data_IF_788147838993
#
_entry.id   IF_788147838993
#
_cell.length_a   1.000
_cell.length_b   1.000
_cell.length_c   1.000
_cell.angle_alpha   90.00
_cell.angle_beta   90.00
_cell.angle_gamma   90.00
#
_symmetry.space_group_name_H-M   'P 1'
#
loop_
_entity.id
_entity.type
_entity.pdbx_description
1 polymer ?
#
# COMPACT_ATOMS: atom_id res chain seq x y z
N UNK A 1 -11.45 41.48 -57.88
CA UNK A 1 -11.83 42.75 -57.62
C UNK A 1 -12.67 43.34 -56.48
N UNK A 2 -12.37 44.52 -55.57
CA UNK A 2 -12.80 44.50 -54.36
C UNK A 2 -14.64 44.69 -54.28
N UNK A 3 -15.32 44.13 -52.86
CA UNK A 3 -15.84 45.24 -52.43
C UNK A 3 -16.23 44.30 -50.97
N UNK A 4 -16.26 44.41 -50.17
CA UNK A 4 -16.98 45.51 -49.01
C UNK A 4 -18.59 45.12 -48.92
N UNK A 5 -19.57 45.43 -48.10
CA UNK A 5 -19.22 45.32 -46.34
C UNK A 5 -21.04 44.76 -46.37
N UNK A 6 -21.15 44.56 -44.88
CA UNK A 6 -22.12 45.20 -44.06
C UNK A 6 -23.48 44.58 -43.13
N UNK A 7 -22.91 44.50 -41.67
CA UNK A 7 -24.07 43.96 -40.92
C UNK A 7 -25.39 44.26 -40.88
N UNK A 8 -26.36 43.54 -40.14
CA UNK A 8 -27.29 43.89 -39.74
C UNK A 8 -27.74 43.61 -38.08
N UNK A 9 -27.38 44.25 -37.41
CA UNK A 9 -28.12 43.80 -35.64
C UNK A 9 -29.63 44.42 -36.26
N UNK A 10 -30.68 43.40 -35.26
CA UNK A 10 -31.89 43.49 -34.71
C UNK A 10 -32.38 43.69 -33.07
N UNK A 11 -32.60 44.74 -32.51
CA UNK A 11 -32.75 44.40 -31.48
C UNK A 11 -34.41 44.69 -31.33
N UNK A 12 -35.16 44.34 -30.25
CA UNK A 12 -36.23 44.84 -29.77
C UNK A 12 -36.65 43.73 -28.59
N UNK A 13 -37.15 43.71 -27.32
CA UNK A 13 -37.46 45.43 -27.16
C UNK A 13 -38.65 45.19 -25.90
N UNK A 14 -38.72 44.70 -24.26
CA UNK A 14 -39.36 44.80 -23.45
C UNK A 14 -40.66 44.54 -23.17
N UNK A 15 -40.97 43.57 -22.13
CA UNK A 15 -41.90 43.65 -20.84
C UNK A 15 -41.31 43.36 -19.65
N UNK A 16 -41.48 44.22 -18.45
CA UNK A 16 -40.95 43.84 -16.86
C UNK A 16 -42.72 44.05 -16.47
N UNK A 17 -42.97 42.99 -15.53
CA UNK A 17 -44.33 43.58 -14.55
C UNK A 17 -43.72 42.21 -13.15
N UNK A 18 -43.89 42.43 -12.25
CA UNK A 18 -44.06 42.30 -10.99
C UNK A 18 -44.66 41.58 -10.27
N UNK A 19 -44.24 40.83 -9.01
CA UNK A 19 -44.11 40.37 -7.92
C UNK A 19 -45.56 39.62 -7.58
N UNK A 20 -45.64 38.26 -7.46
CA UNK A 20 -46.92 38.25 -6.15
C UNK A 20 -46.21 36.57 -5.75
N UNK A 21 -46.01 36.67 -4.36
CA UNK A 21 -45.40 34.77 -3.81
C UNK A 21 -46.03 34.35 -3.01
N UNK A 22 -45.48 33.39 -3.17
CA UNK A 22 -46.65 31.92 -2.04
C UNK A 22 -45.49 30.92 -1.67
N UNK A 23 -44.67 30.53 -0.93
CA UNK A 23 -44.25 29.81 -0.11
C UNK A 23 -43.84 28.20 -0.92
N UNK A 24 -42.87 28.20 -1.16
CA UNK A 24 -41.72 27.30 -1.53
C UNK A 24 -40.68 27.09 -0.80
N UNK A 25 -40.27 26.46 0.26
CA UNK A 25 -39.24 26.35 1.38
C UNK A 25 -38.19 25.43 0.12
N UNK A 26 -36.84 26.15 -0.04
CA UNK A 26 -35.98 25.63 -0.62
C UNK A 26 -35.16 23.95 0.54
N UNK A 27 -34.95 22.92 -0.33
CA UNK A 27 -34.25 22.31 1.31
C UNK A 27 -33.25 22.85 1.26
N UNK A 28 -32.90 22.70 2.69
CA UNK A 28 -31.49 23.82 2.70
C UNK A 28 -30.32 22.72 2.37
N UNK A 29 -28.89 23.37 1.78
CA UNK A 29 -28.55 22.04 1.81
C UNK A 29 -28.05 21.26 2.89
N UNK A 30 -28.22 20.20 2.92
CA UNK A 30 -27.39 19.19 3.74
C UNK A 30 -26.10 19.46 4.12
N UNK A 31 -25.64 19.29 5.41
CA UNK A 31 -24.04 19.90 5.94
C UNK A 31 -23.01 19.18 5.04
N UNK A 32 -22.39 19.95 4.60
CA UNK A 32 -20.77 19.72 3.69
C UNK A 32 -20.48 18.85 4.21
N UNK A 33 -19.95 17.46 3.32
CA UNK A 33 -18.95 16.87 3.32
C UNK A 33 -17.98 17.32 3.57
N UNK A 34 -17.43 17.61 4.93
CA UNK A 34 -15.91 17.37 5.43
C UNK A 34 -15.38 16.18 6.07
N UNK A 35 -14.41 15.00 5.80
CA UNK A 35 -13.13 15.80 5.48
C UNK A 35 -12.55 14.99 4.68
N UNK A 36 -11.25 16.47 3.88
CA UNK A 36 -10.33 15.72 3.40
C UNK A 36 -9.70 15.01 2.27
N UNK A 37 -10.86 14.74 1.81
CA UNK A 37 -10.58 14.12 0.03
C UNK A 37 -9.34 14.84 -0.41
N UNK A 38 -8.41 14.27 -1.14
CA UNK A 38 -7.48 14.77 -2.03
C UNK A 38 -8.05 14.56 -3.63
N UNK A 39 -8.69 15.14 -4.01
CA UNK A 39 -9.54 14.09 -5.73
C UNK A 39 -8.86 13.86 -6.47
N UNK A 40 -7.17 13.83 -6.24
CA UNK A 40 -6.11 13.71 -7.11
C UNK A 40 -5.52 12.50 -6.48
N UNK A 41 -5.50 12.29 -5.60
CA UNK A 41 -5.24 10.69 -4.25
C UNK A 41 -6.26 10.07 -4.20
N UNK A 42 -6.55 9.37 -5.09
CA UNK A 42 -7.42 8.07 -5.01
C UNK A 42 -7.14 6.96 -3.60
N UNK A 43 -6.27 7.18 -3.04
CA UNK A 43 -5.65 6.88 -1.64
C UNK A 43 -6.54 7.21 -0.56
N UNK A 44 -7.16 6.37 0.46
CA UNK A 44 -8.36 6.70 1.65
C UNK A 44 -7.16 6.09 2.54
N UNK A 45 -6.58 6.70 3.36
CA UNK A 45 -5.06 6.68 4.60
C UNK A 45 -6.29 5.76 5.55
N UNK A 46 -7.46 6.12 5.57
CA UNK A 46 -8.07 5.85 6.57
C UNK A 46 -8.38 3.95 6.63
N UNK A 47 -8.30 3.56 5.48
CA UNK A 47 -8.09 2.11 5.16
C UNK A 47 -7.45 1.34 5.58
N UNK A 48 -6.08 1.86 6.59
CA UNK A 48 -4.46 1.53 6.82
C UNK A 48 -4.37 2.08 8.33
N UNK A 49 -4.08 1.18 8.74
CA UNK A 49 -3.46 1.17 9.92
C UNK A 49 -1.34 1.10 9.61
N UNK A 50 -0.57 2.00 9.85
CA UNK A 50 1.16 2.40 10.61
C UNK A 50 1.44 1.70 11.33
N UNK A 51 2.35 0.45 10.97
CA UNK A 51 3.38 0.16 11.65
C UNK A 51 4.82 0.83 11.74
N UNK A 52 5.22 1.37 12.83
CA UNK A 52 6.53 2.22 12.94
C UNK A 52 7.89 1.28 13.75
N UNK A 53 8.31 1.77 12.97
CA UNK A 53 10.15 1.09 12.95
C UNK A 53 10.80 1.29 14.92
N UNK A 54 9.84 1.72 15.39
CA UNK A 54 9.99 1.80 16.99
C UNK A 54 9.11 1.30 17.62
N UNK A 55 9.82 1.47 19.30
CA UNK A 55 8.77 0.63 20.00
C UNK A 55 7.82 1.60 20.44
N UNK A 56 6.68 0.52 21.10
CA UNK A 56 5.64 1.25 22.12
C UNK A 56 5.99 2.10 23.48
N UNK A 57 7.37 1.44 23.89
CA UNK A 57 7.37 2.63 24.85
C UNK A 57 8.63 3.61 24.45
N UNK A 58 9.81 3.76 23.35
CA UNK A 58 9.66 4.75 23.24
C UNK A 58 9.13 6.00 22.08
N UNK A 59 8.12 5.21 21.87
CA UNK A 59 6.97 6.03 21.00
C UNK A 59 5.90 6.68 21.87
N UNK A 60 5.38 5.91 22.64
CA UNK A 60 4.54 5.91 23.76
C UNK A 60 4.53 6.21 25.18
N UNK A 61 5.74 5.97 25.17
CA UNK A 61 6.49 5.92 27.28
C UNK A 61 5.82 4.37 27.57
N UNK A 62 5.38 3.67 27.12
CA UNK A 62 4.63 2.45 27.85
C UNK A 62 4.15 1.00 26.53
N UNK A 63 3.93 0.14 26.77
CA UNK A 63 3.37 -0.98 26.28
C UNK A 63 4.73 -1.93 25.34
N UNK A 64 5.75 -2.18 26.02
CA UNK A 64 6.95 -2.97 25.45
C UNK A 64 7.64 -2.22 24.30
N UNK A 65 8.76 -3.50 23.89
CA UNK A 65 9.40 -3.37 23.30
C UNK A 65 8.86 -3.55 21.59
N UNK A 66 7.62 -4.24 21.86
CA UNK A 66 7.33 -4.46 20.19
C UNK A 66 6.77 -2.87 19.47
N UNK A 67 6.72 -2.97 17.97
CA UNK A 67 6.74 -1.86 17.43
C UNK A 67 5.19 -1.25 17.68
N UNK A 68 5.46 0.18 17.55
CA UNK A 68 4.09 0.94 17.48
C UNK A 68 3.66 1.52 16.40
N UNK A 69 2.12 1.27 16.66
CA UNK A 69 1.34 1.61 15.64
C UNK A 69 1.01 2.56 15.29
N UNK A 70 0.26 3.32 14.40
CA UNK A 70 -0.38 4.39 14.30
C UNK A 70 -1.90 3.41 13.51
N UNK A 71 -3.14 4.18 13.85
CA UNK A 71 -4.52 3.53 13.86
C UNK A 71 -5.55 5.28 13.21
N UNK A 72 -6.48 4.59 12.54
CA UNK A 72 -7.17 5.76 12.17
C UNK A 72 -7.74 6.15 13.27
N UNK A 73 -8.65 7.10 12.97
CA UNK A 73 -8.96 8.09 14.29
C UNK A 73 -10.08 7.39 15.01
N UNK A 74 -10.46 7.80 16.28
CA UNK A 74 -11.41 7.00 17.18
C UNK A 74 -11.21 5.64 17.62
N UNK A 75 -9.87 5.21 17.51
CA UNK A 75 -9.41 3.86 18.44
C UNK A 75 -8.44 4.40 19.58
N UNK A 76 -9.36 4.05 20.96
CA UNK A 76 -8.55 4.42 22.06
C UNK A 76 -7.03 3.70 21.72
N UNK A 77 -6.19 4.97 22.35
CA UNK A 77 -5.18 4.18 23.51
C UNK A 77 -3.85 4.15 22.13
N UNK A 78 -3.95 4.38 20.65
CA UNK A 78 -2.81 4.80 19.94
C UNK A 78 -2.99 6.04 19.33
N UNK A 79 -1.93 6.37 18.68
CA UNK A 79 -1.91 7.93 18.15
C UNK A 79 -2.42 7.32 16.77
N UNK A 80 -2.88 8.49 16.19
CA UNK A 80 -3.95 8.74 14.57
C UNK A 80 -3.21 8.83 13.71
N UNK A 81 -3.37 7.85 12.42
CA UNK A 81 -3.12 8.03 11.55
C UNK A 81 -3.89 8.83 10.43
N UNK A 82 -3.43 10.14 9.74
CA UNK A 82 -4.12 10.62 8.77
C UNK A 82 -3.18 11.24 7.97
N UNK A 83 -3.83 12.28 6.90
CA UNK A 83 -3.20 12.91 5.79
C UNK A 83 -2.08 13.53 6.38
N UNK A 84 -2.47 14.31 7.45
CA UNK A 84 -1.92 15.24 8.35
C UNK A 84 -0.26 14.89 9.25
N UNK A 85 -0.26 13.12 9.09
CA UNK A 85 0.57 12.78 9.72
C UNK A 85 1.79 13.02 9.43
N UNK A 86 2.55 13.38 10.03
CA UNK A 86 4.36 13.84 10.00
C UNK A 86 5.35 13.11 10.71
N UNK A 87 5.88 12.65 11.07
CA UNK A 87 6.86 11.60 11.73
C UNK A 87 7.69 11.12 10.79
N UNK A 88 9.20 11.01 11.67
CA UNK A 88 10.52 10.32 10.67
C UNK A 88 10.71 9.54 10.15
N UNK A 89 9.57 8.60 10.21
CA UNK A 89 9.25 7.71 9.64
C UNK A 89 7.98 7.38 8.70
N UNK A 90 7.38 8.42 8.78
CA UNK A 90 6.31 8.37 7.70
C UNK A 90 5.85 9.80 7.25
N UNK A 91 6.05 10.81 6.47
CA UNK A 91 5.37 11.88 6.23
C UNK A 91 4.35 11.93 4.76
N UNK A 92 3.34 12.64 4.52
CA UNK A 92 2.79 12.66 3.27
C UNK A 92 3.53 14.46 2.59
N UNK A 93 4.33 14.58 1.59
CA UNK A 93 4.84 15.59 1.34
C UNK A 93 3.86 16.29 1.04
N UNK A 94 4.21 18.11 1.26
CA UNK A 94 3.03 18.98 1.59
C UNK A 94 3.12 19.17 -0.63
N UNK A 95 4.08 18.91 -0.90
CA UNK A 95 4.65 19.73 -2.27
C UNK A 95 4.08 18.78 -3.41
N UNK A 96 4.42 17.58 -2.93
CA UNK A 96 4.45 16.90 -4.13
C UNK A 96 3.44 15.39 -3.80
N UNK A 97 2.76 15.96 -2.44
CA UNK A 97 1.68 14.50 -2.23
C UNK A 97 1.93 13.45 -1.79
N UNK A 98 3.34 12.67 -2.35
CA UNK A 98 3.90 11.37 -1.70
C UNK A 98 4.12 11.37 -0.85
N UNK A 99 3.15 9.85 -0.39
CA UNK A 99 3.85 8.95 1.19
C UNK A 99 5.48 8.61 0.69
N UNK A 100 5.63 9.55 1.69
CA UNK A 100 7.14 8.75 2.24
C UNK A 100 7.46 8.10 3.18
N UNK A 101 7.81 6.70 3.15
CA UNK A 101 8.04 5.70 4.03
C UNK A 101 9.65 5.73 4.50
N UNK A 102 10.10 5.49 5.46
CA UNK A 102 11.49 5.85 6.31
C UNK A 102 11.99 4.81 7.37
N UNK A 103 13.07 4.30 6.93
CA UNK A 103 13.78 3.38 7.89
C UNK A 103 15.27 3.72 8.24
N UNK A 104 15.78 3.86 9.30
CA UNK A 104 17.66 3.99 9.39
C UNK A 104 17.69 2.50 10.06
N UNK A 105 18.57 2.13 9.37
CA UNK A 105 19.01 0.69 9.64
C UNK A 105 20.17 0.49 11.02
N UNK A 106 20.58 1.80 11.32
CA UNK A 106 21.86 2.21 12.36
C UNK A 106 20.76 2.21 13.39
N UNK A 107 19.22 2.34 13.88
CA UNK A 107 18.15 2.63 14.87
C UNK A 107 18.08 1.31 15.43
N UNK A 108 18.02 1.41 17.08
CA UNK A 108 17.14 0.31 17.58
C UNK A 108 16.68 -0.31 16.88
N UNK A 109 15.57 0.06 16.58
CA UNK A 109 14.33 -0.44 15.54
C UNK A 109 13.68 -1.06 16.22
N UNK A 110 12.55 -1.41 16.42
CA UNK A 110 11.44 -2.62 16.67
C UNK A 110 10.85 -2.95 15.84
N UNK A 111 10.28 -4.20 15.99
CA UNK A 111 10.02 -5.30 15.39
C UNK A 111 8.74 -6.04 16.11
N UNK A 112 7.60 -6.91 14.94
CA UNK A 112 6.47 -7.64 15.90
C UNK A 112 6.60 -8.81 15.51
N UNK A 113 5.76 -9.52 16.74
CA UNK A 113 6.26 -10.95 17.09
C UNK A 113 6.63 -12.22 16.07
N UNK A 114 6.28 -12.05 14.94
CA UNK A 114 7.04 -12.77 13.94
C UNK A 114 7.70 -12.19 13.00
N UNK A 115 8.41 -11.09 13.36
CA UNK A 115 9.40 -10.66 12.27
C UNK A 115 10.68 -10.24 13.00
N UNK A 116 12.09 -9.95 12.47
CA UNK A 116 12.97 -10.02 12.78
C UNK A 116 13.70 -8.59 12.20
N UNK A 117 12.78 -7.72 11.39
CA UNK A 117 13.24 -7.01 10.61
C UNK A 117 11.78 -5.62 10.78
N UNK A 118 12.32 -4.56 10.87
CA UNK A 118 11.74 -3.10 11.31
C UNK A 118 11.35 -3.10 9.92
N UNK A 119 10.29 -1.81 9.72
CA UNK A 119 8.73 -1.51 8.86
C UNK A 119 8.98 0.17 9.40
N UNK A 120 8.62 0.29 8.09
CA UNK A 120 7.11 1.48 8.04
C UNK A 120 6.21 1.01 6.73
N UNK A 121 5.68 0.81 7.71
CA UNK A 121 4.48 -0.54 6.74
C UNK A 121 3.15 -0.39 6.97
N UNK A 122 2.16 0.33 5.97
CA UNK A 122 0.55 -0.22 6.19
C UNK A 122 -0.21 -1.23 6.12
N UNK A 123 -0.89 -1.81 7.01
CA UNK A 123 -1.97 -3.01 6.75
C UNK A 123 -2.93 -2.13 6.94
N UNK A 124 -3.48 -3.07 6.01
CA UNK A 124 -4.87 -2.91 5.20
C UNK A 124 -5.94 -3.23 6.00
N UNK A 125 -6.92 -2.17 6.64
CA UNK A 125 -8.46 -2.48 7.07
C UNK A 125 -9.57 -2.53 6.44
N UNK A 126 -9.91 -3.59 5.96
CA UNK A 126 -10.95 -4.09 4.93
C UNK A 126 -12.08 -3.38 5.12
N UNK A 127 -12.55 -4.23 6.39
CA UNK A 127 -13.52 -3.33 7.27
C UNK A 127 -13.60 -1.69 7.83
N UNK A 128 -12.34 -1.19 7.29
CA UNK A 128 -12.63 -0.05 7.68
C UNK A 128 -13.85 0.97 8.36
N UNK A 129 -14.61 1.10 7.26
CA UNK A 129 -15.72 1.74 7.94
C UNK A 129 -16.85 1.45 8.44
N UNK A 130 -16.68 0.58 9.49
CA UNK A 130 -17.17 -0.07 10.15
C UNK A 130 -16.69 0.08 11.64
N UNK A 131 -17.86 -0.05 12.85
CA UNK A 131 -17.51 0.37 14.50
C UNK A 131 -16.25 -0.40 14.76
N UNK A 132 -16.22 -1.80 14.16
CA UNK A 132 -15.12 -2.50 14.59
C UNK A 132 -13.40 -2.18 14.55
N UNK A 133 -13.50 -1.06 13.38
CA UNK A 133 -12.27 -0.39 12.57
C UNK A 133 -10.64 -0.86 13.24
N UNK A 134 -10.65 -1.04 14.82
CA UNK A 134 -10.00 -0.69 15.69
C UNK A 134 -9.16 -2.41 16.06
N UNK A 135 -9.92 -3.62 15.35
CA UNK A 135 -9.45 -5.11 15.91
C UNK A 135 -8.80 -5.71 14.57
N UNK A 136 -7.70 -5.74 14.35
CA UNK A 136 -7.31 -6.30 13.31
C UNK A 136 -7.67 -8.21 12.95
N UNK A 137 -8.70 -8.54 14.09
CA UNK A 137 -9.45 -10.14 13.64
C UNK A 137 -10.18 -9.38 12.55
N UNK A 138 -11.03 -8.68 12.50
CA UNK A 138 -12.29 -8.08 11.38
C UNK A 138 -11.66 -7.07 10.01
N UNK A 139 -10.79 -7.33 9.83
CA UNK A 139 -9.98 -6.12 8.89
C UNK A 139 -9.36 -7.12 8.02
N UNK A 140 -9.81 -8.40 7.36
CA UNK A 140 -9.15 -9.07 6.60
C UNK A 140 -10.20 -9.72 5.22
N UNK A 141 -10.44 -9.81 4.12
CA UNK A 141 -11.05 -10.15 3.20
C UNK A 141 -10.72 -12.11 2.74
N UNK A 142 -11.83 -12.06 2.48
CA UNK A 142 -11.38 -13.87 1.92
C UNK A 142 -11.41 -13.46 0.47
N UNK A 143 -10.51 -14.81 -0.35
CA UNK A 143 -10.70 -15.00 -1.45
C UNK A 143 -12.02 -15.53 -2.32
N UNK A 144 -13.16 -14.61 -1.82
CA UNK A 144 -14.34 -14.98 -3.13
C UNK A 144 -14.95 -14.22 -3.58
N UNK A 145 -13.82 -12.99 -4.29
CA UNK A 145 -14.07 -12.33 -5.44
C UNK A 145 -12.76 -11.75 -5.72
N UNK A 146 -12.26 -10.39 -6.54
CA UNK A 146 -11.20 -9.86 -7.04
C UNK A 146 -10.67 -8.65 -5.93
N UNK A 147 -9.14 -8.89 -5.42
CA UNK A 147 -8.82 -8.12 -4.60
C UNK A 147 -7.80 -7.53 -5.09
N UNK A 148 -7.15 -6.50 -5.43
CA UNK A 148 -6.15 -5.51 -6.00
C UNK A 148 -5.39 -4.60 -5.13
N UNK A 149 -3.99 -4.54 -5.17
CA UNK A 149 -3.51 -3.46 -4.53
C UNK A 149 -2.52 -2.82 -5.68
N UNK A 150 -3.15 -1.92 -5.93
CA UNK A 150 -1.97 -1.61 -7.11
C UNK A 150 -1.13 0.28 -6.68
N UNK A 151 0.08 0.26 -6.85
CA UNK A 151 0.90 1.29 -6.45
C UNK A 151 1.88 1.89 -7.40
N UNK A 152 1.88 3.27 -6.97
CA UNK A 152 3.04 4.05 -8.16
C UNK A 152 4.24 4.35 -7.26
N UNK A 153 5.26 4.23 -7.22
CA UNK A 153 6.55 4.68 -6.23
C UNK A 153 7.68 4.63 -7.12
N UNK A 154 8.70 5.22 -6.16
CA UNK A 154 10.61 5.25 -6.61
C UNK A 154 10.93 4.83 -5.41
N UNK A 155 12.17 4.65 -5.77
CA UNK A 155 13.19 4.49 -4.23
C UNK A 155 14.14 5.80 -4.03
N UNK A 156 13.77 6.22 -3.65
CA UNK A 156 14.52 7.33 -3.31
C UNK A 156 15.98 7.63 -2.03
N UNK A 157 15.78 6.50 -1.53
CA UNK A 157 17.40 6.54 -0.65
C UNK A 157 17.45 5.13 -0.57
N UNK A 158 18.59 4.47 -0.59
CA UNK A 158 18.61 2.82 -0.16
C UNK A 158 20.18 2.51 0.63
N UNK A 159 20.43 1.60 1.37
CA UNK A 159 21.41 1.28 2.06
C UNK A 159 23.11 1.14 0.89
N UNK A 160 24.16 1.05 1.39
CA UNK A 160 25.17 1.19 0.71
C UNK A 160 26.44 0.47 1.61
N UNK A 161 25.71 -1.18 2.09
CA UNK A 161 26.41 -1.97 2.87
C UNK A 161 27.52 -2.70 2.15
N UNK A 162 28.55 -2.47 2.43
CA UNK A 162 29.40 -3.71 1.60
C UNK A 162 28.79 -5.23 1.88
N UNK A 163 29.10 -5.81 0.54
CA UNK A 163 28.20 -7.36 0.39
C UNK A 163 27.27 -7.45 0.66
N UNK A 164 26.20 -6.25 1.26
CA UNK A 164 24.87 -6.69 1.37
C UNK A 164 23.96 -5.95 0.50
N UNK A 165 23.19 -6.60 0.07
CA UNK A 165 22.07 -6.35 -0.95
C UNK A 165 21.08 -5.28 -0.45
N UNK A 166 20.46 -4.58 -0.77
CA UNK A 166 19.71 -3.66 -0.67
C UNK A 166 18.14 -3.75 -0.94
N UNK A 167 17.63 -4.76 -0.43
CA UNK A 167 16.41 -5.98 0.02
C UNK A 167 15.56 -4.99 0.60
N UNK A 168 14.24 -4.88 0.03
CA UNK A 168 13.34 -3.76 0.50
C UNK A 168 11.99 -4.54 -0.22
N UNK A 169 11.30 -4.92 1.22
CA UNK A 169 9.94 -5.32 0.22
C UNK A 169 8.70 -4.06 0.12
N UNK A 170 8.19 -4.03 -0.66
CA UNK A 170 7.24 -2.60 -0.83
C UNK A 170 5.62 -3.01 -1.19
N UNK A 171 5.53 -4.23 -1.22
CA UNK A 171 4.13 -4.75 -1.42
C UNK A 171 3.63 -6.24 -1.13
N UNK A 172 2.75 -6.67 -0.35
CA UNK A 172 2.09 -7.76 0.65
C UNK A 172 0.83 -8.02 -0.04
N UNK A 173 0.38 -9.90 0.26
CA UNK A 173 -0.84 -9.92 0.78
C UNK A 173 -0.15 -11.15 1.85
N UNK A 174 -0.94 -11.21 2.93
CA UNK A 174 -0.45 -11.41 4.22
C UNK A 174 -2.06 -12.39 4.89
N UNK A 175 -1.68 -13.81 4.78
CA UNK A 175 -2.65 -14.36 5.73
C UNK A 175 -2.68 -13.92 7.24
N UNK A 176 -4.07 -13.78 7.43
CA UNK A 176 -4.24 -14.21 9.46
C UNK A 176 -4.13 -14.72 9.76
N UNK A 177 -3.42 -14.48 10.72
CA UNK A 177 -2.95 -15.84 11.73
C UNK A 177 -2.20 -17.11 10.69
N UNK A 178 -1.42 -16.87 9.71
CA UNK A 178 -0.38 -16.92 9.12
C UNK A 178 1.07 -16.50 9.02
N UNK A 179 1.86 -17.74 9.24
CA UNK A 179 3.29 -16.89 9.21
C UNK A 179 4.02 -16.40 8.20
N UNK A 180 3.65 -17.37 7.22
CA UNK A 180 3.81 -17.64 5.96
C UNK A 180 3.31 -16.26 5.43
N UNK A 181 3.80 -15.08 4.39
CA UNK A 181 2.90 -14.42 3.39
C UNK A 181 2.77 -14.96 1.98
N UNK A 182 1.59 -14.63 1.75
CA UNK A 182 1.17 -15.75 0.58
C UNK A 182 1.91 -14.27 -0.90
N UNK A 183 2.51 -13.73 -0.57
CA UNK A 183 3.10 -12.19 -1.59
C UNK A 183 3.40 -11.85 -1.16
N UNK A 184 5.31 -11.40 -1.38
CA UNK A 184 6.32 -10.14 -1.04
C UNK A 184 6.42 -9.84 -2.43
N UNK A 185 6.39 -8.63 -2.72
CA UNK A 185 7.10 -7.68 -3.74
C UNK A 185 8.07 -7.64 -3.46
N UNK A 186 9.28 -7.85 -3.43
CA UNK A 186 10.88 -6.93 -3.47
C UNK A 186 11.50 -6.36 -4.76
N UNK A 187 11.87 -5.26 -4.08
CA UNK A 187 13.38 -4.74 -4.75
C UNK A 187 14.42 -4.81 -3.85
N UNK A 188 15.67 -5.47 -4.81
CA UNK A 188 16.69 -5.60 -4.21
C UNK A 188 18.32 -4.86 -4.47
N UNK A 189 17.83 -3.28 -5.37
CA UNK A 189 19.15 -2.88 -6.37
C UNK A 189 18.76 -2.96 -7.50
N UNK A 190 19.43 -2.17 -8.06
CA UNK A 190 19.14 -1.48 -9.32
C UNK A 190 19.37 -2.20 -10.31
N UNK A 191 20.05 -3.23 -10.58
CA UNK A 191 20.95 -3.99 -11.43
C UNK A 191 20.14 -5.39 -11.29
N UNK A 192 19.42 -5.42 -9.96
CA UNK A 192 18.37 -7.10 -9.99
C UNK A 192 17.15 -6.68 -10.02
N UNK A 193 16.43 -7.88 -10.92
CA UNK A 193 15.07 -7.60 -11.21
C UNK A 193 14.34 -7.50 -10.14
N UNK A 194 13.13 -6.64 -9.54
CA UNK A 194 11.98 -6.62 -8.86
C UNK A 194 11.30 -8.50 -9.14
N UNK A 195 11.54 -8.88 -7.58
CA UNK A 195 10.91 -10.37 -7.24
C UNK A 195 9.76 -10.34 -6.69
N UNK A 196 8.96 -10.99 -6.98
CA UNK A 196 7.98 -11.55 -6.59
C UNK A 196 8.09 -13.01 -5.79
N UNK A 197 8.40 -13.05 -4.46
CA UNK A 197 8.45 -14.42 -3.39
C UNK A 197 6.62 -14.76 -3.22
N UNK A 198 7.18 -16.23 -3.26
CA UNK A 198 5.42 -16.71 -3.10
C UNK A 198 5.86 -18.02 -1.79
N UNK A 199 4.90 -18.12 -1.03
CA UNK A 199 4.90 -19.61 -0.20
C UNK A 199 3.81 -20.68 -0.89
N UNK A 200 4.28 -21.93 -1.55
CA UNK A 200 3.89 -22.68 -2.13
C UNK A 200 2.03 -23.13 -1.12
N UNK A 201 2.58 -23.08 0.12
CA UNK A 201 1.70 -23.25 0.87
C UNK A 201 1.55 -22.49 2.61
N UNK A 202 0.90 -23.26 3.50
CA UNK A 202 1.27 -22.83 5.14
C UNK A 202 0.54 -23.51 5.67
N UNK A 203 1.42 -23.24 7.36
CA UNK A 203 0.42 -23.77 8.11
C UNK A 203 -0.08 -22.73 8.97
N UNK A 204 -1.35 -22.72 9.68
CA UNK A 204 -2.52 -22.13 10.31
C UNK A 204 -2.13 -21.95 11.63
N UNK A 205 -2.70 -20.75 12.67
CA UNK A 205 -1.91 -20.11 13.29
C UNK A 205 -1.19 -19.99 14.14
N UNK A 206 -0.53 -18.79 12.85
CA UNK A 206 1.22 -18.76 12.95
C UNK A 206 2.30 -19.57 13.38
N UNK A 207 2.00 -20.91 13.14
CA UNK A 207 2.62 -22.46 13.16
C UNK A 207 3.88 -21.93 11.51
N UNK A 208 5.04 -22.48 12.54
CA UNK A 208 6.39 -22.68 11.28
C UNK A 208 5.78 -24.00 10.74
N UNK A 209 5.64 -23.84 9.29
CA UNK A 209 5.71 -24.71 8.02
C UNK A 209 7.08 -25.17 8.22
N UNK A 210 7.36 -26.30 8.46
CA UNK A 210 9.04 -26.68 7.84
C UNK A 210 8.77 -27.50 6.81
N UNK A 211 7.57 -27.76 6.11
CA UNK A 211 7.92 -27.94 4.47
C UNK A 211 7.19 -26.96 3.52
N UNK A 212 6.99 -26.02 3.55
CA UNK A 212 6.43 -24.73 2.89
C UNK A 212 8.13 -24.31 1.88
N UNK A 213 7.81 -24.89 0.68
CA UNK A 213 8.92 -24.10 -0.39
C UNK A 213 8.50 -22.55 -1.04
N UNK A 214 9.45 -21.55 -0.21
CA UNK A 214 9.34 -20.42 -0.94
C UNK A 214 9.79 -20.22 -2.39
N UNK A 215 9.26 -19.67 -3.28
CA UNK A 215 9.61 -19.53 -4.68
C UNK A 215 9.81 -18.50 -5.57
N UNK A 216 9.89 -17.63 -6.40
CA UNK A 216 10.24 -16.66 -6.46
C UNK A 216 10.01 -16.48 -8.50
N UNK A 217 9.11 -15.16 -9.01
CA UNK A 217 9.30 -14.70 -10.13
C UNK A 217 9.42 -13.36 -10.40
N UNK A 218 10.21 -13.13 -11.86
CA UNK A 218 11.16 -11.60 -12.02
C UNK A 218 9.96 -11.06 -12.73
N UNK A 219 9.77 -9.52 -12.68
CA UNK A 219 8.86 -8.22 -12.86
C UNK A 219 10.15 -7.22 -13.35
N UNK A 220 11.02 -7.73 -14.41
CA UNK A 220 11.57 -6.62 -15.03
C UNK A 220 12.28 -5.99 -13.91
N UNK A 221 13.45 -4.78 -14.44
CA UNK A 221 14.45 -4.25 -13.14
C UNK A 221 14.63 -3.17 -13.71
N UNK A 222 14.08 -2.16 -12.26
CA UNK A 222 13.75 -0.68 -12.39
C UNK A 222 15.23 -0.32 -11.70
N UNK A 223 15.73 1.35 -11.75
CA UNK A 223 16.70 1.79 -11.03
C UNK A 223 16.11 2.47 -9.94
N UNK A 224 16.75 3.17 -8.97
CA UNK A 224 16.69 4.20 -7.85
C UNK A 224 15.97 5.57 -8.65
N UNK A 225 14.94 6.36 -8.14
CA UNK A 225 14.38 7.28 -8.92
C UNK A 225 14.05 7.69 -9.92
N UNK A 226 13.96 6.11 -10.88
CA UNK A 226 12.50 5.87 -11.79
C UNK A 226 11.49 5.95 -11.13
N UNK A 227 10.53 6.13 -11.43
CA UNK A 227 8.92 6.21 -10.90
C UNK A 227 8.46 4.89 -11.77
N UNK A 228 7.97 3.60 -11.10
CA UNK A 228 7.02 2.87 -11.86
C UNK A 228 5.86 2.12 -10.87
N UNK A 229 5.41 1.35 -11.47
CA UNK A 229 4.21 0.79 -10.99
C UNK A 229 4.12 -0.77 -10.42
N UNK A 230 3.75 -0.92 -9.93
CA UNK A 230 3.05 -2.63 -9.62
C UNK A 230 1.74 -2.88 -9.48
N UNK A 231 0.99 -3.55 -9.86
CA UNK A 231 -0.35 -4.57 -9.07
C UNK A 231 -0.07 -6.01 -8.59
N UNK A 232 -0.79 -6.06 -7.50
CA UNK A 232 -0.96 -7.50 -6.99
C UNK A 232 -2.20 -7.69 -6.54
N UNK A 233 -2.98 -8.33 -7.81
CA UNK A 233 -4.18 -9.15 -7.69
C UNK A 233 -4.63 -10.67 -7.55
N UNK A 234 -5.26 -10.50 -6.83
CA UNK A 234 -6.10 -12.55 -6.39
C UNK A 234 -7.55 -12.27 -6.52
N UNK A 235 -7.46 -13.29 -7.16
CA UNK A 235 -9.07 -13.79 -7.27
C UNK A 235 -9.49 -15.35 -7.54
N UNK A 236 -10.32 -16.38 -7.50
CA UNK A 236 -10.80 -17.54 -7.12
C UNK A 236 -10.02 -18.01 -8.36
N UNK A 237 -9.68 -17.43 -9.60
CA UNK A 237 -8.60 -18.21 -10.80
C UNK A 237 -7.58 -18.09 -10.28
N UNK A 238 -6.51 -17.17 -9.62
CA UNK A 238 -5.22 -17.04 -9.76
C UNK A 238 -4.26 -16.21 -8.80
N UNK A 239 -3.66 -15.77 -8.70
CA UNK A 239 -2.59 -14.77 -8.31
C UNK A 239 -1.85 -13.76 -9.63
N UNK A 240 -2.44 -12.94 -9.88
CA UNK A 240 -1.74 -12.07 -10.80
C UNK A 240 -0.80 -10.76 -10.41
N UNK A 241 0.14 -11.24 -10.60
CA UNK A 241 1.57 -9.70 -10.33
C UNK A 241 2.28 -9.36 -11.45
N UNK A 242 1.97 -7.88 -11.18
CA UNK A 242 3.13 -7.04 -12.40
C UNK A 242 3.66 -5.78 -12.16
N UNK A 243 4.24 -5.66 -12.89
CA UNK A 243 5.44 -4.09 -12.38
C UNK A 243 4.75 -3.25 -14.15
N UNK A 244 4.98 -2.35 -14.24
CA UNK A 244 5.12 -0.92 -14.95
C UNK A 244 6.43 -0.13 -15.28
N UNK A 245 7.21 -0.38 -15.70
CA UNK A 245 8.30 0.09 -16.10
C UNK A 245 8.63 0.72 -17.02
N UNK A 246 8.80 1.51 -17.24
CA UNK A 246 9.44 2.78 -18.45
C UNK A 246 8.08 2.67 -19.82
N UNK A 247 6.88 2.63 -19.29
CA UNK A 247 5.77 1.93 -19.96
C UNK A 247 5.68 0.52 -20.51
N UNK A 248 6.69 -0.69 -20.10
CA UNK A 248 6.56 -1.89 -20.40
C UNK A 248 6.32 -2.17 -19.20
N UNK A 249 4.60 -3.05 -19.89
CA UNK A 249 4.24 -4.43 -18.41
C UNK A 249 5.18 -5.36 -18.47
N UNK A 250 5.14 -5.79 -17.11
CA UNK A 250 5.63 -7.42 -16.96
C UNK A 250 4.67 -7.88 -16.65
N UNK A 251 4.26 -9.12 -16.41
CA UNK A 251 3.23 -9.58 -15.95
C UNK A 251 3.28 -11.25 -15.56
N UNK A 252 3.05 -11.96 -14.28
CA UNK A 252 2.92 -13.32 -14.27
C UNK A 252 1.48 -13.51 -13.01
N UNK A 253 0.76 -14.84 -13.99
CA UNK A 253 -0.08 -15.57 -13.32
C UNK A 253 0.45 -16.81 -12.74
N UNK A 254 -0.14 -17.19 -11.58
CA UNK A 254 0.32 -18.08 -10.59
C UNK A 254 -1.66 -18.74 -10.46
N UNK A 255 -1.92 -19.68 -11.36
CA UNK A 255 -3.41 -20.07 -11.48
C UNK A 255 -2.89 -20.93 -9.99
N UNK A 256 -4.16 -21.44 -9.21
CA UNK A 256 -4.59 -21.94 -7.79
C UNK A 256 -4.33 -23.68 -7.98
N UNK A 257 -3.26 -24.27 -7.75
CA UNK A 257 -2.94 -26.09 -7.52
C UNK A 257 -2.75 -26.24 -9.33
N UNK A 258 -2.12 -25.56 -10.15
CA UNK A 258 -1.28 -25.72 -11.03
C UNK A 258 0.18 -25.02 -11.20
N UNK A 259 1.00 -26.27 -11.34
CA UNK A 259 2.47 -26.32 -11.40
C UNK A 259 2.88 -24.81 -12.44
N UNK A 260 3.79 -23.81 -11.65
CA UNK A 260 4.66 -22.53 -12.64
C UNK A 260 5.75 -22.78 -12.03
N UNK A 261 6.69 -22.29 -12.84
CA UNK A 261 8.15 -22.53 -13.61
C UNK A 261 8.52 -21.33 -12.82
N UNK A 262 9.37 -20.97 -11.81
CA UNK A 262 9.76 -20.49 -10.90
C UNK A 262 11.98 -19.77 -11.57
N UNK A 263 11.88 -18.89 -11.01
CA UNK A 263 13.55 -18.31 -11.41
C UNK A 263 14.65 -18.73 -11.24
N UNK A 264 14.04 -20.43 -10.39
CA UNK A 264 15.57 -21.64 -10.41
C UNK A 264 15.38 -22.76 -11.57
N UNK A 265 13.93 -22.53 -12.10
CA UNK A 265 13.70 -24.01 -12.77
C UNK A 265 13.29 -24.49 -12.67
N UNK A 266 13.02 -24.91 -10.93
CA UNK A 266 12.29 -25.69 -10.94
C UNK A 266 10.19 -25.64 -11.01
N UNK A 267 9.75 -25.90 -10.83
CA UNK A 267 7.80 -25.86 -11.18
C UNK A 267 7.67 -26.57 -9.43
N UNK A 268 6.69 -25.28 -8.58
CA UNK A 268 6.12 -25.13 -7.89
C UNK A 268 4.46 -24.93 -7.78
N UNK A 269 3.71 -25.11 -6.99
CA UNK A 269 2.15 -25.00 -6.85
C UNK A 269 1.90 -24.49 -6.53
N UNK A 270 1.08 -23.52 -6.22
CA UNK A 270 0.22 -22.75 -5.22
C UNK A 270 -0.95 -23.62 -4.50
N UNK A 271 -0.96 -24.32 -3.53
CA UNK A 271 -2.08 -25.09 -2.89
C UNK A 271 -3.24 -24.31 -2.83
N UNK A 272 -4.99 -24.93 -3.14
CA UNK A 272 -5.77 -24.08 -3.01
C UNK A 272 -6.06 -23.96 -1.49
N UNK A 273 -5.58 -24.43 -0.57
CA UNK A 273 -5.44 -23.87 0.75
C UNK A 273 -5.90 -23.26 1.58
N UNK A 274 -5.05 -22.35 0.39
CA UNK A 274 -4.69 -20.68 0.73
C UNK A 274 -6.03 -20.15 0.55
N UNK A 275 -7.20 -20.83 -0.58
CA UNK A 275 -8.43 -20.37 -0.68
C UNK A 275 -9.38 -20.02 0.31
N UNK A 276 -9.04 -21.02 1.62
CA UNK A 276 -9.95 -20.98 2.94
C UNK A 276 -9.41 -20.07 3.49
N UNK A 277 -8.48 -19.15 3.50
CA UNK A 277 -8.11 -18.39 4.65
C UNK A 277 -8.73 -16.92 4.47
N UNK A 278 -8.40 -16.15 5.02
CA UNK A 278 -8.71 -14.09 5.34
C UNK A 278 -7.47 -13.70 5.19
N UNK A 279 -7.61 -12.75 4.23
CA UNK A 279 -5.75 -11.84 3.82
C UNK A 279 -6.21 -10.18 3.81
N UNK A 280 -4.78 -9.68 3.99
CA UNK A 280 -5.01 -8.82 4.09
C UNK A 280 -3.53 -7.82 3.11
N UNK A 281 -4.11 -6.72 2.58
CA UNK A 281 -2.87 -5.94 1.83
C UNK A 281 -2.04 -5.24 2.93
N UNK A 282 -0.64 -5.09 2.17
CA UNK A 282 0.25 -4.17 3.02
C UNK A 282 1.07 -3.66 1.92
N UNK A 283 1.60 -2.08 2.64
CA UNK A 283 2.27 -1.40 1.56
C UNK A 283 3.21 -0.34 2.40
N UNK A 284 4.65 -0.10 1.86
CA UNK A 284 5.25 0.59 2.47
C UNK A 284 6.84 -0.18 2.38
N UNK A 285 7.49 -0.13 3.40
CA UNK A 285 8.89 -0.97 3.56
C UNK A 285 8.84 -1.62 4.58
N UNK A 286 9.48 -2.88 3.94
CA UNK A 286 9.23 -3.59 5.06
C UNK A 286 11.19 -3.93 4.47
N UNK A 287 12.15 -3.18 4.98
CA UNK A 287 13.98 -4.03 4.53
C UNK A 287 13.92 -5.09 5.52
N UNK A 288 14.64 -5.72 4.41
CA UNK A 288 15.30 -7.31 4.97
C UNK A 288 17.01 -7.75 5.48
N UNK A 289 17.21 -6.14 5.96
CA UNK A 289 18.16 -6.24 6.37
C UNK A 289 18.19 -5.90 8.22
N UNK A 290 18.75 -6.60 8.72
CA UNK A 290 18.82 -6.53 10.56
C UNK A 290 19.07 -4.84 11.07
N UNK A 291 18.67 -4.23 11.48
CA UNK A 291 18.71 -3.25 12.19
C UNK A 291 19.93 -3.61 12.65
N UNK A 292 21.34 -2.31 13.13
CA UNK A 292 22.69 -2.93 13.70
C UNK A 292 22.91 -1.51 13.71
N UNK A 293 23.23 -1.27 14.99
CA UNK A 293 23.84 0.42 15.38
C UNK A 293 24.96 0.96 14.36
N UNK A 294 26.29 -0.19 13.79
CA UNK A 294 27.14 -0.01 12.69
C UNK A 294 26.21 0.38 11.38
N UNK A 295 25.32 0.28 11.02
CA UNK A 295 24.25 1.20 9.84
C UNK A 295 23.56 2.18 10.29
N UNK A 296 24.77 3.11 11.14
CA UNK A 296 23.99 4.56 10.85
C UNK A 296 24.13 5.21 9.62
N UNK A 297 23.45 5.93 9.21
CA UNK A 297 23.11 6.55 8.17
C UNK A 297 22.55 5.62 7.11
N UNK A 298 22.31 4.30 7.12
CA UNK A 298 21.95 3.33 6.33
C UNK A 298 20.40 3.21 5.98
N UNK A 299 20.00 4.13 5.09
CA UNK A 299 18.69 4.55 4.53
C UNK A 299 17.95 3.84 4.14
N UNK A 300 16.51 3.22 4.26
CA UNK A 300 15.73 2.76 3.14
C UNK A 300 14.76 4.69 3.43
N UNK A 301 14.43 4.95 1.89
CA UNK A 301 13.47 5.58 1.84
C UNK A 301 12.59 5.40 0.49
N UNK A 302 11.11 5.47 0.63
CA UNK A 302 10.34 5.01 -0.68
C UNK A 302 9.02 5.80 -0.97
N UNK A 303 9.29 6.62 -1.72
CA UNK A 303 7.45 7.55 -1.72
C UNK A 303 6.92 6.81 -2.63
N UNK A 304 5.61 7.12 -2.17
CA UNK A 304 4.23 6.63 -3.09
C UNK A 304 3.50 7.77 -3.67
N UNK A 305 3.06 7.93 -4.55
CA UNK A 305 2.32 8.85 -5.54
C UNK A 305 1.09 8.06 -5.12
N UNK A 306 0.62 7.08 -5.24
CA UNK A 306 -0.45 5.93 -4.85
C UNK A 306 -0.27 4.61 -4.37
N UNK A 307 -1.48 4.00 -3.58
CA UNK A 307 -1.56 3.11 -3.19
C UNK A 307 -2.45 2.91 -2.88
N UNK A 308 -3.15 2.14 -3.62
CA UNK A 308 -4.82 1.56 -4.10
C UNK A 308 -5.00 0.47 -4.39
N UNK A 309 -6.30 0.29 -2.82
CA UNK A 309 -6.93 -0.92 -2.99
C UNK A 309 -8.22 -0.88 -3.45
N UNK A 310 -8.52 -2.15 -4.76
CA UNK A 310 -10.18 -2.65 -5.04
C UNK A 310 -10.38 -3.80 -4.44
N UNK A 311 -11.48 -3.92 -4.25
CA UNK A 311 -12.57 -5.04 -3.81
C UNK A 311 -13.91 -4.71 -4.55
N UNK A 312 -14.07 -6.00 -5.32
CA UNK A 312 -14.92 -6.03 -6.55
C UNK A 312 -15.61 -7.48 -6.58
#
# INVERSE_FOLDING_TARGET
MRKTTTVVFLTLGFALYGCGGSSGGEPSPGPEPSPGTCPECDWNIEQWKLTLPISRDDFYGSGGDSAAELIPADCSGKQTLSNDTRLDYFWVDSNDKRAHFYVNLGDKGATTTNSNYVRSELRELYNYQTSNRCSSSNQNWAINNSHTLSSELQIEQYPQISGIAPKVILGQIHGYEIKQALVKLLWEGENTPVRVIFNDKFEPNNETCSDCQSFSVDLGTVKAHDNWRYDIHADKQAITVSTTINGVITSKELPWGVPVEANDGDKYTLTKDWLNETFYFKAGIYPQIKPDTQYQNQIFEVSFNKINIEHK
#
